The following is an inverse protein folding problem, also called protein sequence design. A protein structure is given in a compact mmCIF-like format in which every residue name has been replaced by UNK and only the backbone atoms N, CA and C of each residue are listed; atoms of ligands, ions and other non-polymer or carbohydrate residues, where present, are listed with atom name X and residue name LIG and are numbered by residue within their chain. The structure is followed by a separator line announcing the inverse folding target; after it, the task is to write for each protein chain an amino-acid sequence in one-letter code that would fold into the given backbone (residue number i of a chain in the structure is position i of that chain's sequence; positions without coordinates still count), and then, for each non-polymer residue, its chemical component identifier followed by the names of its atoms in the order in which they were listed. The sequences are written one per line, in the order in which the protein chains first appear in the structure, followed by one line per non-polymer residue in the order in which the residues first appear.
data_IF_565463106360
#
_entry.id   IF_565463106360
#
_cell.length_a   1.000
_cell.length_b   1.000
_cell.length_c   1.000
_cell.angle_alpha   90.00
_cell.angle_beta   90.00
_cell.angle_gamma   90.00
#
_symmetry.space_group_name_H-M   'P 1'
#
loop_
_entity.id
_entity.type
_entity.pdbx_description
1 polymer ?
#
# COMPACT_ATOMS: atom_id res chain seq x y z
N UNK A 1 7.09 24.04 0.17
CA UNK A 1 6.29 23.11 -0.74
C UNK A 1 7.24 21.29 -0.71
N UNK A 2 6.57 20.37 -0.39
CA UNK A 2 6.38 19.21 -0.32
C UNK A 2 6.85 19.00 -1.42
N UNK A 3 8.42 18.42 -2.92
CA UNK A 3 8.32 18.51 -4.10
C UNK A 3 8.19 17.00 -3.42
N UNK A 4 7.46 16.37 -4.74
CA UNK A 4 6.86 14.59 -4.81
C UNK A 4 8.48 14.73 -5.73
N UNK A 5 9.34 13.51 -5.48
CA UNK A 5 10.42 12.87 -6.23
C UNK A 5 9.61 12.44 -7.26
N UNK A 6 10.25 12.15 -8.64
CA UNK A 6 10.55 11.73 -9.44
C UNK A 6 10.28 10.17 -9.32
N UNK A 7 8.93 9.17 -9.65
CA UNK A 7 9.23 7.72 -9.23
C UNK A 7 10.42 7.19 -10.44
N UNK A 8 11.47 6.32 -9.79
CA UNK A 8 12.17 5.96 -10.40
C UNK A 8 11.98 4.08 -10.91
N UNK A 9 10.97 3.55 -10.77
CA UNK A 9 10.34 2.44 -10.72
C UNK A 9 10.23 1.90 -9.13
N UNK A 10 10.94 0.37 -8.45
CA UNK A 10 10.70 -0.10 -7.25
C UNK A 10 11.64 0.33 -6.51
N UNK A 11 12.87 1.33 -6.86
CA UNK A 11 13.72 1.18 -5.66
C UNK A 11 13.54 2.78 -4.88
N UNK A 12 12.73 3.49 -5.34
CA UNK A 12 12.20 4.56 -4.57
C UNK A 12 10.96 4.71 -4.57
N UNK A 13 9.98 3.38 -4.79
CA UNK A 13 8.50 3.67 -4.65
C UNK A 13 7.72 3.99 -2.85
N UNK A 14 8.59 3.63 -2.00
CA UNK A 14 8.24 3.50 -0.77
C UNK A 14 8.45 5.42 -0.69
N UNK A 15 9.39 5.56 -0.70
CA UNK A 15 9.97 7.29 -0.63
C UNK A 15 8.82 8.16 -1.49
N UNK A 16 8.69 7.32 -2.78
CA UNK A 16 7.41 8.24 -3.33
C UNK A 16 6.33 8.23 -3.14
N UNK A 17 5.93 7.23 -2.54
CA UNK A 17 4.51 7.08 -1.91
C UNK A 17 4.14 8.10 -0.71
N UNK A 18 4.95 7.98 -0.09
CA UNK A 18 5.31 8.80 1.16
C UNK A 18 5.44 10.36 1.32
N UNK A 19 5.63 10.64 -0.31
CA UNK A 19 5.68 11.89 -0.82
C UNK A 19 4.66 12.64 -1.13
N UNK A 20 4.20 11.30 -2.21
CA UNK A 20 2.78 11.55 -2.94
C UNK A 20 1.66 11.83 -2.01
N UNK A 21 1.62 10.81 -0.78
CA UNK A 21 0.98 10.90 0.09
C UNK A 21 0.78 12.17 0.65
N UNK A 22 1.68 12.42 1.35
CA UNK A 22 1.69 13.79 2.02
C UNK A 22 1.48 14.98 1.26
N UNK A 23 2.01 15.26 -0.02
CA UNK A 23 1.48 16.18 -1.21
C UNK A 23 -0.17 16.30 -1.11
N UNK A 24 -0.57 15.08 -1.00
CA UNK A 24 -1.93 14.84 -1.41
C UNK A 24 -2.83 15.42 -0.38
N UNK A 25 -2.71 14.61 1.34
CA UNK A 25 -2.95 15.04 2.06
C UNK A 25 -3.18 16.98 2.20
N UNK A 26 -2.28 17.01 2.25
CA UNK A 26 -1.84 18.68 2.20
C UNK A 26 -2.83 19.63 1.18
N UNK A 27 -2.94 18.80 0.25
CA UNK A 27 -4.20 19.57 -0.82
C UNK A 27 -5.26 19.17 -0.49
N UNK A 28 -5.83 18.45 0.85
CA UNK A 28 -6.97 17.79 0.40
C UNK A 28 -8.03 16.80 -0.89
N UNK A 29 -6.39 16.51 -1.59
CA UNK A 29 -6.45 15.21 -2.72
C UNK A 29 -6.54 13.89 -2.12
N UNK A 30 -6.47 13.60 -1.39
CA UNK A 30 -6.09 12.40 -0.64
C UNK A 30 -7.27 11.82 -0.45
N UNK A 31 -8.61 12.20 -0.16
CA UNK A 31 -9.91 11.44 -0.19
C UNK A 31 -10.49 11.10 -1.65
N UNK A 32 -9.87 11.84 -2.63
CA UNK A 32 -10.12 11.89 -3.96
C UNK A 32 -9.67 10.40 -5.26
N UNK A 33 -8.11 9.89 -3.78
CA UNK A 33 -7.91 8.68 -4.10
C UNK A 33 -8.32 7.33 -3.37
N UNK A 34 -8.80 7.62 -2.53
CA UNK A 34 -9.31 6.97 -1.08
C UNK A 34 -10.80 6.53 -0.60
N UNK A 35 -11.40 8.03 -1.36
CA UNK A 35 -12.82 7.53 -1.55
C UNK A 35 -13.25 6.55 -2.36
N UNK A 36 -14.87 6.95 -2.49
CA UNK A 36 -16.11 6.55 -3.36
C UNK A 36 -15.91 7.88 -4.31
N UNK A 37 -16.27 7.26 -5.86
CA UNK A 37 -16.82 8.40 -6.52
C UNK A 37 -18.20 8.71 -5.89
N UNK A 38 -18.54 10.54 -6.10
CA UNK A 38 -19.63 10.17 -5.54
C UNK A 38 -20.63 9.98 -6.14
N UNK A 39 -21.86 9.08 -5.99
CA UNK A 39 -23.02 8.67 -6.49
C UNK A 39 -23.69 9.65 -7.24
N UNK A 40 -23.64 9.74 -8.75
CA UNK A 40 -24.21 10.64 -9.47
C UNK A 40 -25.73 9.55 -9.33
N UNK A 41 -26.19 10.26 -7.86
CA UNK A 41 -27.60 9.70 -8.09
C UNK A 41 -28.60 9.91 -9.44
N UNK A 42 -28.78 8.54 -10.16
CA UNK A 42 -29.53 8.24 -11.04
C UNK A 42 -31.06 8.79 -10.66
N UNK A 43 -31.92 9.61 -11.69
CA UNK A 43 -32.79 9.90 -10.52
C UNK A 43 -33.66 8.31 -10.56
N UNK A 44 -33.83 8.15 -9.35
CA UNK A 44 -34.56 7.34 -8.77
C UNK A 44 -35.95 6.73 -9.60
N UNK A 45 -35.85 5.91 -10.67
CA UNK A 45 -36.70 5.18 -11.53
C UNK A 45 -37.84 5.16 -10.12
N UNK A 46 -39.24 5.55 -10.55
CA UNK A 46 -40.28 5.23 -9.35
C UNK A 46 -40.59 4.12 -8.96
N UNK A 47 -40.22 3.57 -8.13
CA UNK A 47 -40.56 2.01 -7.71
C UNK A 47 -42.31 2.15 -6.85
N UNK A 48 -42.99 1.57 -7.85
CA UNK A 48 -44.55 1.74 -7.68
C UNK A 48 -44.16 1.10 -6.18
N UNK A 49 -44.57 1.56 -5.33
CA UNK A 49 -44.94 1.70 -3.67
C UNK A 49 -46.59 0.86 -4.18
N UNK A 50 -46.70 -0.21 -3.34
CA UNK A 50 -48.38 -0.77 -3.32
C UNK A 50 -47.90 -0.59 -1.93
N UNK A 51 -49.33 0.19 -0.93
CA UNK A 51 -49.10 0.59 0.18
C UNK A 51 -49.38 -0.99 1.02
N UNK A 52 -49.29 -0.88 2.41
CA UNK A 52 -50.22 -1.54 3.56
C UNK A 52 -50.70 -0.13 4.39
N UNK A 53 -52.16 -0.09 4.43
CA UNK A 53 -52.54 0.61 5.50
C UNK A 53 -52.41 0.97 6.40
N UNK A 54 -51.91 2.13 6.78
CA UNK A 54 -51.46 2.78 7.96
C UNK A 54 -52.12 4.18 8.39
N UNK A 55 -52.50 4.36 9.35
CA UNK A 55 -53.46 5.38 10.07
C UNK A 55 -53.14 6.95 9.85
N UNK A 56 -53.70 7.86 9.88
CA UNK A 56 -53.78 9.36 8.93
C UNK A 56 -52.38 9.63 9.60
N UNK A 57 -50.81 10.12 9.48
CA UNK A 57 -50.24 10.48 10.23
C UNK A 57 -50.10 11.99 9.26
N UNK A 58 -50.75 13.00 10.07
CA UNK A 58 -50.37 14.47 9.39
C UNK A 58 -49.78 14.76 8.38
N UNK A 59 -50.25 14.40 7.24
CA UNK A 59 -49.23 14.99 6.43
C UNK A 59 -49.25 16.41 6.08
N UNK A 60 -48.19 17.22 6.56
CA UNK A 60 -48.13 18.54 6.04
C UNK A 60 -48.05 18.43 4.66
N UNK A 61 -48.63 18.56 3.75
CA UNK A 61 -48.80 18.84 2.54
C UNK A 61 -48.13 20.10 2.27
N UNK A 62 -46.60 19.86 1.92
CA UNK A 62 -45.49 20.40 1.75
C UNK A 62 -46.01 21.23 0.19
N UNK A 63 -46.23 22.62 0.05
CA UNK A 63 -47.10 23.09 -1.27
C UNK A 63 -45.69 22.52 -2.34
N UNK A 64 -46.85 22.45 -3.53
CA UNK A 64 -46.46 22.03 -4.63
C UNK A 64 -44.55 23.37 -5.15
N UNK A 65 -44.56 23.93 -4.68
CA UNK A 65 -43.47 24.65 -5.15
C UNK A 65 -42.55 24.56 -4.10
N UNK A 66 -42.33 24.60 -3.06
CA UNK A 66 -41.98 23.76 -2.07
C UNK A 66 -41.24 22.72 -2.33
N UNK A 67 -42.13 21.88 -2.61
CA UNK A 67 -41.20 20.77 -3.30
C UNK A 67 -40.38 20.63 -4.43
N UNK A 68 -40.32 21.55 -5.63
CA UNK A 68 -39.91 21.98 -6.71
C UNK A 68 -38.52 22.79 -5.70
N UNK A 69 -38.53 23.75 -5.08
CA UNK A 69 -37.81 24.37 -4.86
C UNK A 69 -36.43 23.25 -3.98
N UNK A 70 -36.75 22.82 -3.25
CA UNK A 70 -36.27 21.69 -2.40
C UNK A 70 -35.41 20.67 -3.19
N UNK A 71 -36.34 20.36 -4.52
CA UNK A 71 -35.74 19.25 -5.48
C UNK A 71 -34.22 19.99 -6.50
N UNK A 72 -34.32 20.88 -6.69
CA UNK A 72 -33.79 22.44 -7.01
C UNK A 72 -32.52 22.52 -6.26
N UNK A 73 -32.44 22.80 -5.10
CA UNK A 73 -31.41 22.99 -3.87
C UNK A 73 -30.73 21.12 -4.20
N UNK A 74 -31.45 20.44 -3.70
CA UNK A 74 -30.63 18.89 -3.67
C UNK A 74 -29.69 19.08 -5.44
N UNK A 75 -30.39 19.05 -6.41
CA UNK A 75 -29.72 19.09 -7.66
C UNK A 75 -28.77 20.27 -7.81
N UNK A 76 -28.72 21.57 -7.75
CA UNK A 76 -27.51 22.50 -7.26
C UNK A 76 -26.56 22.34 -6.15
N UNK A 77 -26.90 21.15 -5.46
CA UNK A 77 -25.87 20.66 -4.23
C UNK A 77 -25.09 19.50 -4.99
N UNK A 78 -25.81 18.69 -4.96
CA UNK A 78 -25.06 17.65 -5.89
C UNK A 78 -23.87 17.90 -7.18
N UNK A 79 -24.64 18.97 -7.91
CA UNK A 79 -23.92 19.48 -9.41
C UNK A 79 -22.60 20.24 -8.54
N UNK A 80 -22.76 21.10 -7.66
CA UNK A 80 -21.67 21.73 -6.75
C UNK A 80 -20.52 20.72 -6.15
N UNK A 81 -20.95 19.58 -5.68
CA UNK A 81 -20.74 18.71 -4.67
C UNK A 81 -18.88 17.89 -5.56
N UNK A 82 -20.29 17.42 -7.45
CA UNK A 82 -19.47 16.67 -8.40
C UNK A 82 -18.35 17.90 -9.10
N UNK A 83 -18.81 18.92 -9.30
CA UNK A 83 -17.49 19.58 -9.80
C UNK A 83 -16.78 19.90 -8.92
N UNK A 84 -16.57 20.13 -7.80
CA UNK A 84 -15.53 20.24 -6.75
C UNK A 84 -14.77 19.15 -7.05
N UNK A 85 -15.08 17.78 -6.97
CA UNK A 85 -14.97 16.22 -6.90
C UNK A 85 -13.95 16.12 -8.09
N UNK A 86 -14.54 16.38 -9.22
CA UNK A 86 -14.16 16.29 -10.34
C UNK A 86 -12.54 17.07 -10.69
N UNK A 87 -12.83 18.49 -10.15
CA UNK A 87 -11.63 19.28 -10.41
C UNK A 87 -11.00 18.55 -9.48
N UNK A 88 -10.76 18.20 -8.52
CA UNK A 88 -9.30 17.81 -7.36
C UNK A 88 -9.70 16.25 -7.75
N UNK A 89 -10.04 15.56 -8.19
CA UNK A 89 -9.73 14.34 -9.50
C UNK A 89 -8.82 14.46 -9.91
N UNK A 90 -8.84 15.62 -11.08
CA UNK A 90 -8.10 16.48 -12.46
C UNK A 90 -7.14 16.66 -11.74
N UNK A 91 -6.50 17.56 -10.28
CA UNK A 91 -5.96 17.75 -9.48
C UNK A 91 -4.89 16.85 -9.39
N UNK A 92 -5.03 15.85 -8.55
CA UNK A 92 -4.55 15.02 -8.43
C UNK A 92 -4.27 13.73 -9.77
N UNK A 93 -4.78 13.34 -10.18
CA UNK A 93 -4.31 12.92 -11.73
C UNK A 93 -3.05 13.94 -11.84
N UNK A 94 -3.31 15.08 -12.19
CA UNK A 94 -2.01 16.33 -12.68
C UNK A 94 -0.77 16.21 -12.26
N UNK A 95 -0.83 16.12 -10.50
CA UNK A 95 0.05 15.16 -9.85
C UNK A 95 0.67 14.14 -10.36
N UNK A 96 0.51 13.04 -9.81
CA UNK A 96 0.55 11.80 -10.37
C UNK A 96 1.24 12.17 -11.75
N UNK A 97 0.72 11.85 -12.88
CA UNK A 97 1.08 12.39 -14.15
C UNK A 97 2.66 13.31 -14.09
N UNK A 98 2.59 14.22 -13.65
CA UNK A 98 3.73 15.21 -13.16
C UNK A 98 5.47 13.84 -12.51
N UNK A 99 4.95 13.30 -11.67
CA UNK A 99 5.64 12.17 -10.55
C UNK A 99 6.19 10.93 -11.58
N UNK A 100 5.39 10.37 -12.44
CA UNK A 100 5.44 9.14 -12.82
C UNK A 100 6.22 9.42 -14.44
N UNK A 101 7.92 8.81 -14.46
CA UNK A 101 7.61 8.51 -15.89
C UNK A 101 6.64 8.14 -17.32
N UNK A 102 6.94 8.73 -18.04
CA UNK A 102 6.38 7.89 -19.44
C UNK A 102 6.28 6.57 -19.41
N UNK A 103 7.32 5.40 -19.74
CA UNK A 103 7.02 4.26 -19.75
C UNK A 103 6.43 3.33 -18.30
N UNK A 104 5.59 4.39 -17.69
CA UNK A 104 5.16 3.24 -16.71
C UNK A 104 4.05 4.17 -16.54
N UNK A 105 3.45 4.76 -17.61
CA UNK A 105 2.39 5.83 -17.48
C UNK A 105 1.21 4.35 -18.57
N UNK A 106 0.50 4.16 -18.46
CA UNK A 106 -0.55 3.36 -18.90
C UNK A 106 -1.33 4.36 -19.72
N UNK A 107 -1.81 4.14 -21.09
CA UNK A 107 -2.47 5.60 -21.58
C UNK A 107 -3.08 5.94 -20.96
N UNK A 108 -3.86 7.06 -20.95
CA UNK A 108 -4.60 7.75 -20.07
C UNK A 108 -6.26 7.11 -20.08
N UNK A 109 -7.01 7.16 -21.43
CA UNK A 109 -8.21 6.33 -21.59
C UNK A 109 -8.24 5.14 -21.09
N UNK A 110 -7.22 4.13 -19.72
CA UNK A 110 -7.12 3.27 -19.24
C UNK A 110 -7.69 3.64 -18.00
N UNK A 111 -7.59 5.17 -17.25
CA UNK A 111 -7.45 5.18 -15.80
C UNK A 111 -8.11 6.81 -15.95
N UNK A 112 -9.58 6.60 -15.76
CA UNK A 112 -10.53 7.65 -15.70
C UNK A 112 -10.50 8.86 -14.67
N UNK A 113 -9.65 7.72 -13.08
CA UNK A 113 -9.54 8.75 -11.93
C UNK A 113 -8.16 8.84 -11.26
N UNK A 114 -7.99 9.38 -10.63
CA UNK A 114 -6.80 9.13 -9.81
C UNK A 114 -6.44 8.41 -9.18
N UNK A 115 -7.31 7.28 -8.42
CA UNK A 115 -7.74 6.31 -7.75
C UNK A 115 -7.30 5.80 -8.80
N UNK A 116 -7.81 5.19 -9.55
CA UNK A 116 -7.38 4.05 -10.43
C UNK A 116 -5.83 3.79 -10.91
N UNK A 117 -5.12 5.33 -11.16
CA UNK A 117 -4.27 5.32 -11.19
C UNK A 117 -3.73 4.70 -10.43
N UNK A 118 -3.88 5.58 -9.10
CA UNK A 118 -2.45 5.42 -8.01
C UNK A 118 -2.80 4.16 -7.50
N UNK A 119 -3.84 3.34 -7.37
CA UNK A 119 -4.06 1.47 -7.25
C UNK A 119 -3.50 0.95 -8.37
N UNK A 120 -3.37 1.25 -9.96
CA UNK A 120 -2.82 0.01 -11.02
C UNK A 120 -1.19 0.82 -10.48
N UNK A 121 -0.72 1.42 -10.43
CA UNK A 121 0.87 2.17 -9.66
C UNK A 121 1.24 1.15 -8.07
N UNK A 122 0.27 1.15 -7.04
CA UNK A 122 0.43 0.64 -5.81
C UNK A 122 0.67 -0.89 -6.09
N UNK A 123 -0.57 -1.61 -6.89
CA UNK A 123 -0.39 -2.78 -6.91
C UNK A 123 0.77 -3.12 -7.77
N UNK A 124 1.16 -2.46 -8.97
CA UNK A 124 2.09 -2.97 -10.06
C UNK A 124 3.18 -2.46 -8.59
N UNK A 125 3.85 -1.96 -8.10
CA UNK A 125 5.51 -1.50 -7.65
C UNK A 125 5.30 -2.16 -6.19
N UNK A 126 4.00 -2.52 -5.60
CA UNK A 126 4.09 -3.35 -4.14
C UNK A 126 3.81 -5.14 -4.63
N UNK A 127 3.52 -5.06 -5.62
CA UNK A 127 3.51 -6.67 -6.28
C UNK A 127 4.95 -7.36 -6.26
N UNK A 128 5.70 -6.12 -7.43
CA UNK A 128 7.48 -5.87 -7.45
C UNK A 128 8.10 -6.28 -6.00
N UNK A 129 7.62 -5.27 -5.36
CA UNK A 129 8.57 -5.19 -3.44
C UNK A 129 8.26 -6.55 -3.01
N UNK A 130 7.12 -7.18 -3.11
CA UNK A 130 6.41 -8.23 -2.23
C UNK A 130 7.51 -9.54 -3.11
N UNK A 131 7.64 -9.43 -4.19
CA UNK A 131 8.06 -10.62 -5.03
C UNK A 131 9.55 -10.41 -4.85
N UNK A 132 10.28 -9.69 -4.48
CA UNK A 132 11.68 -9.61 -4.72
C UNK A 132 12.43 -9.71 -2.88
N UNK A 133 11.34 -9.32 -2.21
CA UNK A 133 11.76 -8.75 -0.47
C UNK A 133 11.94 -10.48 -0.02
N UNK A 134 11.00 -12.08 -0.50
CA UNK A 134 12.08 -13.17 -0.27
C UNK A 134 13.25 -13.64 -0.87
N UNK A 135 13.27 -13.31 -1.96
CA UNK A 135 14.84 -13.46 -2.57
C UNK A 135 16.23 -12.88 -1.66
N UNK A 136 15.60 -11.93 -1.44
CA UNK A 136 16.67 -10.79 -1.17
C UNK A 136 16.95 -11.11 0.72
N UNK A 137 16.20 -11.33 1.06
CA UNK A 137 15.77 -11.45 2.07
C UNK A 137 16.95 -13.07 2.47
N UNK A 138 15.95 -13.95 1.95
CA UNK A 138 16.55 -15.75 1.56
C UNK A 138 18.39 -15.41 1.33
N UNK A 139 19.09 -14.80 0.74
CA UNK A 139 20.18 -14.19 0.28
C UNK A 139 20.84 -13.81 1.43
N UNK A 140 20.34 -12.94 1.70
CA UNK A 140 21.07 -12.24 3.12
C UNK A 140 21.00 -13.56 4.14
N UNK A 141 19.86 -14.23 4.72
CA UNK A 141 20.03 -15.45 5.43
C UNK A 141 20.86 -16.62 5.33
N UNK A 142 20.73 -16.89 4.22
CA UNK A 142 22.36 -17.49 3.33
C UNK A 142 23.54 -17.51 3.64
N UNK A 143 23.70 -16.28 2.99
CA UNK A 143 25.16 -15.85 3.45
C UNK A 143 25.44 -15.45 4.75
N UNK A 144 24.66 -15.33 5.59
CA UNK A 144 25.49 -15.32 7.28
C UNK A 144 26.33 -16.29 7.45
N UNK A 145 27.22 -15.84 8.21
CA UNK A 145 28.69 -16.68 8.21
C UNK A 145 28.93 -16.54 10.12
N UNK A 146 29.05 -17.18 10.24
CA UNK A 146 29.77 -17.32 12.03
C UNK A 146 31.42 -17.43 12.37
N UNK A 147 31.47 -16.13 12.76
CA UNK A 147 32.82 -15.39 12.23
C UNK A 147 33.88 -15.67 13.58
N UNK A 148 33.31 -17.08 14.57
CA UNK A 148 33.83 -17.66 15.91
C UNK A 148 33.70 -16.76 16.66
N UNK A 149 33.57 -15.64 17.05
CA UNK A 149 32.55 -14.75 18.02
C UNK A 149 31.47 -15.58 19.23
N UNK A 150 30.69 -14.40 19.25
CA UNK A 150 29.82 -14.78 20.07
C UNK A 150 28.47 -15.64 19.74
N UNK A 151 28.31 -17.10 19.67
CA UNK A 151 27.60 -18.04 18.84
C UNK A 151 26.02 -17.62 19.35
N UNK A 152 26.02 -16.74 20.97
CA UNK A 152 24.47 -16.37 21.12
C UNK A 152 23.81 -15.48 20.53
N UNK A 153 25.02 -14.12 19.99
CA UNK A 153 24.48 -13.15 19.44
C UNK A 153 24.52 -13.52 17.94
N UNK A 154 25.26 -14.42 17.19
CA UNK A 154 24.72 -15.41 15.82
C UNK A 154 24.00 -15.68 15.86
N UNK A 155 23.34 -16.79 16.50
CA UNK A 155 22.13 -17.79 16.60
C UNK A 155 20.66 -16.37 16.84
N UNK A 156 20.80 -15.20 17.70
CA UNK A 156 19.89 -13.96 17.16
C UNK A 156 20.06 -13.03 16.04
N UNK A 157 20.82 -12.85 15.57
CA UNK A 157 21.10 -12.54 14.08
C UNK A 157 20.45 -13.54 13.20
N UNK A 158 20.83 -14.98 13.28
CA UNK A 158 20.23 -16.18 12.21
C UNK A 158 18.92 -15.78 12.77
N UNK A 159 18.40 -15.85 13.55
CA UNK A 159 16.79 -16.09 13.72
C UNK A 159 15.93 -15.00 13.60
N UNK A 160 16.32 -13.75 13.69
CA UNK A 160 16.15 -12.45 13.19
C UNK A 160 15.43 -12.60 11.76
N UNK A 161 17.09 -13.07 11.08
CA UNK A 161 16.72 -12.91 9.77
C UNK A 161 15.52 -13.68 8.76
N UNK A 162 15.97 -14.81 9.50
CA UNK A 162 14.97 -16.04 9.51
C UNK A 162 13.71 -15.79 9.73
N UNK A 163 13.40 -15.01 10.98
CA UNK A 163 12.11 -14.43 10.88
C UNK A 163 11.06 -13.17 9.90
N UNK A 164 12.62 -12.67 9.50
CA UNK A 164 12.00 -11.54 8.78
C UNK A 164 12.15 -12.32 7.14
N UNK A 165 12.24 -13.45 6.61
CA UNK A 165 12.23 -14.00 5.39
C UNK A 165 10.63 -14.29 5.77
N UNK A 166 10.15 -14.87 6.56
CA UNK A 166 8.97 -15.51 7.16
C UNK A 166 7.88 -14.58 7.12
N UNK A 167 8.26 -13.69 7.79
CA UNK A 167 7.43 -12.16 7.24
C UNK A 167 7.29 -11.70 6.01
N UNK A 168 8.14 -11.37 5.24
CA UNK A 168 8.16 -11.71 3.84
C UNK A 168 7.18 -12.67 2.93
N UNK A 169 6.40 -13.64 3.79
CA UNK A 169 6.29 -14.48 3.20
C UNK A 169 7.12 -16.35 2.26
N UNK A 170 8.38 -16.03 3.21
CA UNK A 170 8.97 -16.98 2.17
C UNK A 170 9.08 -18.37 3.46
N UNK A 171 8.24 -19.51 3.13
CA UNK A 171 8.26 -20.76 3.99
C UNK A 171 9.39 -21.33 3.27
N UNK A 172 10.24 -21.31 4.83
CA UNK A 172 11.90 -22.47 4.76
C UNK A 172 11.10 -23.53 6.06
N UNK A 173 11.30 -24.78 5.13
CA UNK A 173 11.18 -25.95 5.37
C UNK A 173 12.09 -26.21 6.84
N UNK A 174 11.65 -26.44 7.71
CA UNK A 174 12.47 -27.13 9.04
C UNK A 174 13.66 -27.57 8.51
N UNK A 175 14.00 -28.28 8.32
CA UNK A 175 15.01 -29.48 7.97
C UNK A 175 15.90 -28.51 7.16
N UNK A 176 15.62 -27.37 6.12
CA UNK A 176 16.32 -26.52 5.51
C UNK A 176 16.92 -25.51 6.83
N UNK A 177 16.35 -25.07 7.73
CA UNK A 177 16.88 -24.29 8.73
C UNK A 177 17.73 -24.32 9.65
N UNK A 178 17.62 -26.43 9.77
CA UNK A 178 18.14 -27.15 10.60
C UNK A 178 20.02 -27.12 9.79
N UNK A 179 19.97 -27.73 8.32
CA UNK A 179 21.02 -27.78 7.68
C UNK A 179 21.87 -26.89 7.55
N UNK A 180 20.81 -25.25 7.43
CA UNK A 180 21.73 -24.09 6.79
C UNK A 180 22.63 -23.36 8.00
N UNK A 181 22.35 -24.13 9.37
CA UNK A 181 22.64 -23.45 10.26
C UNK A 181 23.75 -24.80 10.95
N UNK A 182 23.33 -26.11 10.65
CA UNK A 182 24.56 -27.00 10.88
C UNK A 182 25.73 -26.40 10.14
N UNK A 183 25.44 -25.84 8.32
CA UNK A 183 26.48 -25.98 7.44
C UNK A 183 27.67 -24.66 7.78
N UNK A 184 26.84 -23.51 8.42
CA UNK A 184 27.41 -21.92 8.69
C UNK A 184 28.08 -22.64 10.24
N UNK A 185 27.94 -23.40 11.25
CA UNK A 185 28.32 -23.59 12.29
C UNK A 185 29.99 -24.71 11.97
N UNK A 186 29.27 -25.67 11.35
CA UNK A 186 30.82 -26.76 10.63
C UNK A 186 32.05 -26.44 10.11
N UNK A 187 31.36 -25.11 9.38
CA UNK A 187 32.62 -24.12 8.47
C UNK A 187 33.45 -23.92 9.38
N UNK A 188 32.85 -23.48 10.57
CA UNK A 188 33.55 -22.46 11.74
C UNK A 188 34.51 -23.65 12.49
N UNK A 189 33.49 -24.48 12.84
CA UNK A 189 34.21 -25.57 13.80
C UNK A 189 35.84 -26.21 13.71
N UNK A 190 36.48 -26.25 13.07
CA UNK A 190 38.06 -26.03 12.90
C UNK A 190 38.76 -25.13 13.54
N UNK A 191 37.97 -23.90 12.96
CA UNK A 191 38.60 -22.39 13.96
C UNK A 191 38.67 -22.22 15.32
N UNK A 192 36.89 -22.37 15.54
CA UNK A 192 36.93 -22.76 17.06
C UNK A 192 37.61 -24.03 17.96
N UNK A 193 38.22 -24.80 17.57
CA UNK A 193 38.88 -25.92 17.99
C UNK A 193 40.44 -25.49 18.41
N UNK A 194 41.03 -24.65 17.04
CA UNK A 194 42.10 -24.45 16.82
C UNK A 194 42.59 -23.29 18.12
N UNK A 195 41.49 -22.20 17.93
CA UNK A 195 41.69 -20.74 18.80
C UNK A 195 41.46 -21.70 20.55
N UNK A 196 40.65 -22.39 20.85
CA UNK A 196 40.24 -23.02 21.92
C UNK A 196 41.69 -24.09 22.67
N UNK A 197 42.33 -24.60 21.47
CA UNK A 197 43.79 -25.11 22.26
C UNK A 197 44.83 -24.12 21.97
N UNK A 198 45.13 -23.17 21.32
CA UNK A 198 46.07 -21.94 21.59
C UNK A 198 45.91 -21.27 22.95
N UNK A 199 43.93 -21.32 23.21
CA UNK A 199 44.39 -20.90 24.80
C UNK A 199 44.58 -21.69 25.56
N UNK A 200 44.33 -22.91 25.65
CA UNK A 200 44.73 -23.98 26.32
C UNK A 200 46.57 -24.59 26.44
N UNK A 201 47.02 -23.60 25.27
CA UNK A 201 48.65 -24.05 25.17
C UNK A 201 49.52 -22.78 26.01
N UNK A 202 49.05 -21.72 26.20
CA UNK A 202 49.03 -20.35 26.71
C UNK A 202 48.22 -20.45 28.03
N UNK A 203 48.33 -20.75 29.05
CA UNK A 203 47.39 -20.47 30.18
C UNK A 203 47.95 -21.92 30.48
#
# INVERSE_FOLDING_TARGET
MATVPQLQGRENYETWYACMKTYLLQHDLWDNITGAEPEVSKPAKQTAYQAPEVPPTTHVEMDRDEKKRNNERLRVEHLTKYTKWHANNCRALQALYNSVPSPWLPDLEVFPTAKTLFEHLDFRFRSELRMQQPSVRYATWTRLRYDGGNLAKFLKRFTVTLRSCERAGLVVPEHIKVHQLLAVLDAALPAYTEARREDISKG
#
